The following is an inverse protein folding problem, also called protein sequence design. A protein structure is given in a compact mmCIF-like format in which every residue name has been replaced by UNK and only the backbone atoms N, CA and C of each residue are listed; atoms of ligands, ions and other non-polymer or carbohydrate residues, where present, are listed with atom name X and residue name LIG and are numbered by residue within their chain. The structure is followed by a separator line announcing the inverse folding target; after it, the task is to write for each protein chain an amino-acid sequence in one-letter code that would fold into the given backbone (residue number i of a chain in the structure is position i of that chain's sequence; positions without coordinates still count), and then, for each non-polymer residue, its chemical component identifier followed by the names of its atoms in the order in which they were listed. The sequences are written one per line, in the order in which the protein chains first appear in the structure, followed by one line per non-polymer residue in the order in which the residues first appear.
data_IF_822912442965
#
_entry.id   IF_822912442965
#
_cell.length_a   1.000
_cell.length_b   1.000
_cell.length_c   1.000
_cell.angle_alpha   90.00
_cell.angle_beta   90.00
_cell.angle_gamma   90.00
#
_symmetry.space_group_name_H-M   'P 1'
#
loop_
_entity.id
_entity.type
_entity.pdbx_description
1 polymer ?
#
# COMPACT_ATOMS: atom_id res chain seq x y z
N UNK A 1 5.25 15.54 -23.27
CA UNK A 1 6.49 15.97 -22.42
C UNK A 1 7.40 16.33 -23.37
N UNK A 2 7.95 14.64 -23.67
CA UNK A 2 9.59 14.93 -24.61
C UNK A 2 9.61 15.80 -25.99
N UNK A 3 8.25 15.89 -26.92
CA UNK A 3 8.17 16.58 -28.06
C UNK A 3 8.47 17.95 -27.92
N UNK A 4 8.01 18.69 -26.49
CA UNK A 4 8.09 19.92 -26.00
C UNK A 4 9.26 20.19 -25.44
N UNK A 5 9.89 19.29 -24.42
CA UNK A 5 11.45 19.37 -24.28
C UNK A 5 12.27 19.46 -25.20
N UNK A 6 12.20 18.90 -26.84
CA UNK A 6 13.12 18.75 -27.85
C UNK A 6 12.59 19.92 -28.43
N UNK A 7 11.53 20.56 -28.57
CA UNK A 7 10.69 21.86 -29.55
C UNK A 7 11.33 23.01 -28.76
N UNK A 8 11.25 23.05 -27.72
CA UNK A 8 11.08 24.23 -26.72
C UNK A 8 12.19 24.80 -26.02
N UNK A 9 12.60 23.65 -25.13
CA UNK A 9 13.83 23.86 -24.65
C UNK A 9 15.74 23.64 -25.35
N UNK A 10 15.44 22.81 -26.25
CA UNK A 10 16.80 22.65 -26.68
C UNK A 10 16.51 23.22 -28.19
N UNK A 11 15.63 23.60 -28.97
CA UNK A 11 15.30 24.13 -30.35
C UNK A 11 16.01 22.92 -31.51
N UNK A 12 15.02 21.69 -30.98
CA UNK A 12 15.70 20.68 -31.91
C UNK A 12 14.06 19.81 -32.26
N UNK A 13 14.22 19.67 -33.72
CA UNK A 13 12.82 18.80 -34.68
C UNK A 13 13.37 17.48 -34.22
N UNK A 14 12.78 16.66 -33.38
CA UNK A 14 13.27 15.04 -33.57
C UNK A 14 13.02 14.56 -35.11
N UNK A 15 12.04 14.88 -36.30
CA UNK A 15 12.04 14.26 -37.59
C UNK A 15 11.30 13.28 -37.23
N UNK A 16 11.28 12.60 -36.40
CA UNK A 16 10.88 10.88 -36.67
C UNK A 16 9.94 10.09 -35.27
N UNK A 17 9.32 11.23 -35.08
CA UNK A 17 7.79 10.96 -33.94
C UNK A 17 6.70 9.99 -34.99
N UNK A 18 6.85 8.21 -34.50
CA UNK A 18 6.11 7.75 -35.16
C UNK A 18 5.97 6.26 -34.16
N UNK A 19 5.06 5.71 -34.42
CA UNK A 19 4.43 4.56 -33.07
C UNK A 19 6.04 3.57 -33.51
N UNK A 20 6.92 2.96 -34.53
CA UNK A 20 8.16 2.56 -34.21
C UNK A 20 9.37 3.42 -33.50
N UNK A 21 9.36 4.86 -33.14
CA UNK A 21 10.28 5.78 -32.41
C UNK A 21 10.01 5.74 -31.36
N UNK A 22 9.14 4.89 -30.43
CA UNK A 22 8.35 4.88 -29.44
C UNK A 22 8.72 3.68 -28.61
N UNK A 23 8.87 3.99 -27.72
CA UNK A 23 9.34 2.42 -26.84
C UNK A 23 8.50 2.42 -25.29
N UNK A 24 8.31 1.30 -24.54
CA UNK A 24 7.60 1.77 -23.42
C UNK A 24 9.17 0.57 -22.26
N UNK A 25 9.41 1.57 -21.03
CA UNK A 25 9.91 1.38 -20.12
C UNK A 25 8.73 -0.23 -19.24
N UNK A 26 9.76 -0.67 -18.76
CA UNK A 26 8.99 -1.39 -17.58
C UNK A 26 7.90 -0.98 -16.75
N UNK A 27 7.68 0.37 -16.29
CA UNK A 27 6.49 0.53 -15.87
C UNK A 27 5.11 1.03 -17.27
N UNK A 28 5.83 0.85 -18.14
CA UNK A 28 4.74 1.10 -19.00
C UNK A 28 4.96 2.61 -20.02
N UNK A 29 5.65 3.34 -19.44
CA UNK A 29 5.97 4.63 -19.70
C UNK A 29 6.60 4.67 -20.89
N UNK A 30 6.37 5.57 -22.03
CA UNK A 30 6.52 5.84 -23.53
C UNK A 30 7.83 7.19 -23.62
N UNK A 31 9.02 6.29 -23.96
CA UNK A 31 10.09 6.99 -24.27
C UNK A 31 10.12 7.20 -25.85
N UNK A 32 10.66 8.62 -26.27
CA UNK A 32 11.01 8.39 -27.37
C UNK A 32 12.39 8.35 -27.59
N UNK A 33 13.06 7.36 -28.88
CA UNK A 33 13.59 7.23 -29.69
C UNK A 33 13.73 7.82 -31.22
N UNK A 34 14.93 7.19 -31.86
CA UNK A 34 15.52 7.19 -33.04
C UNK A 34 15.58 8.70 -33.64
N UNK A 35 16.59 9.51 -32.86
CA UNK A 35 17.02 10.48 -33.02
C UNK A 35 18.31 10.46 -34.36
N UNK A 36 18.44 9.72 -35.08
CA UNK A 36 18.95 9.90 -36.50
C UNK A 36 18.89 11.17 -37.79
N UNK A 37 17.66 11.51 -37.47
CA UNK A 37 17.32 12.50 -38.74
C UNK A 37 17.21 13.46 -37.70
N UNK A 38 17.51 13.81 -36.53
CA UNK A 38 16.91 15.03 -35.87
C UNK A 38 17.94 16.05 -35.93
N UNK A 39 17.44 17.72 -36.03
CA UNK A 39 18.15 18.79 -36.77
C UNK A 39 17.70 19.86 -35.54
N UNK A 40 18.73 20.70 -35.81
CA UNK A 40 18.18 22.42 -35.15
C UNK A 40 17.03 22.95 -36.35
N UNK A 41 16.45 23.78 -35.05
CA UNK A 41 15.43 24.97 -35.73
C UNK A 41 16.09 25.47 -36.94
N UNK A 42 17.48 25.81 -36.73
CA UNK A 42 18.33 27.35 -37.66
C UNK A 42 19.26 25.66 -38.97
N UNK A 43 19.20 25.04 -38.62
CA UNK A 43 19.60 24.21 -39.72
C UNK A 43 18.32 24.03 -41.21
N UNK A 44 19.64 24.51 -42.53
CA UNK A 44 19.14 24.66 -43.63
C UNK A 44 18.74 23.14 -43.93
N UNK A 45 19.38 22.46 -43.39
CA UNK A 45 20.18 20.78 -44.47
C UNK A 45 19.01 19.94 -43.94
N UNK A 46 17.69 19.97 -43.70
CA UNK A 46 16.97 18.74 -43.38
C UNK A 46 17.07 17.14 -43.68
N UNK A 47 17.84 16.70 -42.99
CA UNK A 47 18.03 15.74 -43.06
C UNK A 47 17.11 14.51 -43.60
N UNK A 48 17.18 13.64 -44.49
CA UNK A 48 16.50 12.79 -45.59
C UNK A 48 16.44 11.14 -44.91
N UNK A 49 14.78 10.89 -44.30
CA UNK A 49 14.92 9.92 -43.91
C UNK A 49 15.75 8.50 -45.11
N UNK A 50 16.26 7.89 -44.40
CA UNK A 50 16.97 6.61 -45.36
C UNK A 50 15.71 5.87 -45.86
N UNK A 51 14.73 5.31 -45.09
CA UNK A 51 13.68 4.49 -45.61
C UNK A 51 12.74 5.24 -46.34
N UNK A 52 12.35 4.94 -47.60
CA UNK A 52 11.19 5.85 -48.26
C UNK A 52 9.92 5.03 -47.40
N UNK A 53 9.62 3.93 -46.45
CA UNK A 53 8.50 3.49 -46.28
C UNK A 53 8.10 4.83 -44.71
N UNK A 54 8.68 5.07 -44.57
CA UNK A 54 8.27 6.18 -43.24
C UNK A 54 8.28 7.30 -43.89
N UNK A 55 8.63 8.04 -45.02
CA UNK A 55 7.50 8.78 -45.67
C UNK A 55 6.49 9.33 -45.69
N UNK A 56 5.67 8.41 -45.48
CA UNK A 56 4.06 8.35 -44.86
C UNK A 56 3.87 9.18 -43.18
N UNK A 57 4.80 9.33 -42.48
CA UNK A 57 5.06 9.68 -41.17
C UNK A 57 5.43 11.50 -41.41
N UNK A 58 5.66 11.87 -42.96
CA UNK A 58 5.77 12.86 -43.20
C UNK A 58 4.85 14.52 -43.58
N UNK A 59 5.28 15.39 -42.84
CA UNK A 59 3.97 16.51 -43.53
C UNK A 59 4.19 16.76 -44.89
N UNK A 60 3.23 17.17 -45.77
CA UNK A 60 3.34 17.42 -47.27
C UNK A 60 4.39 18.74 -47.68
N UNK A 61 4.55 19.06 -46.49
CA UNK A 61 6.02 20.14 -46.68
C UNK A 61 6.89 20.21 -45.75
N UNK A 62 8.29 20.84 -46.27
CA UNK A 62 9.28 21.00 -45.23
C UNK A 62 9.11 22.07 -44.34
N UNK A 63 9.00 22.15 -43.28
CA UNK A 63 8.47 23.22 -42.44
C UNK A 63 8.91 22.91 -40.52
N UNK A 64 9.29 23.81 -39.86
CA UNK A 64 9.25 23.81 -38.60
C UNK A 64 8.69 22.43 -37.32
N UNK A 65 7.27 22.55 -38.04
CA UNK A 65 6.01 21.60 -37.09
C UNK A 65 5.78 20.41 -37.47
N UNK A 66 7.36 19.47 -37.89
CA UNK A 66 7.40 18.11 -38.51
C UNK A 66 6.82 17.29 -37.40
N UNK A 67 7.37 17.74 -36.03
CA UNK A 67 7.03 17.02 -34.78
C UNK A 67 5.56 16.86 -34.74
N UNK A 68 4.68 17.99 -34.48
CA UNK A 68 3.31 17.58 -34.00
C UNK A 68 2.56 17.46 -35.86
N UNK A 69 3.41 17.01 -36.66
CA UNK A 69 2.69 16.15 -37.84
C UNK A 69 2.37 14.61 -37.18
N UNK A 70 3.97 14.45 -36.97
CA UNK A 70 4.28 12.61 -36.70
C UNK A 70 3.55 13.04 -35.51
N UNK A 71 3.55 13.31 -34.49
CA UNK A 71 2.59 13.20 -33.31
C UNK A 71 0.66 13.20 -33.51
N UNK A 72 0.34 13.72 -34.58
CA UNK A 72 -0.73 13.35 -35.20
C UNK A 72 -0.91 12.18 -35.87
N UNK A 73 0.13 11.20 -36.29
CA UNK A 73 0.32 10.27 -37.02
C UNK A 73 0.06 9.46 -35.73
N UNK A 74 1.13 8.99 -35.05
CA UNK A 74 1.31 8.66 -33.66
C UNK A 74 -0.22 8.27 -33.20
N UNK A 75 -0.87 9.31 -33.16
CA UNK A 75 -2.29 9.39 -31.91
C UNK A 75 -3.18 8.60 -32.85
N UNK A 76 -3.25 9.00 -34.30
CA UNK A 76 -3.97 8.14 -35.26
C UNK A 76 -3.59 6.32 -35.17
N UNK A 77 -2.73 5.89 -35.12
CA UNK A 77 -2.28 4.82 -34.91
C UNK A 77 -2.23 4.37 -33.80
N UNK A 78 -2.10 4.55 -32.31
CA UNK A 78 -2.82 4.67 -31.23
C UNK A 78 -4.42 4.42 -31.02
N UNK A 79 -5.64 5.08 -31.84
CA UNK A 79 -6.74 4.78 -31.94
C UNK A 79 -7.10 4.22 -32.89
N UNK A 80 -6.81 4.17 -34.08
CA UNK A 80 -7.59 3.57 -35.61
C UNK A 80 -6.18 2.56 -36.34
N UNK A 81 -4.90 2.37 -35.72
CA UNK A 81 -4.22 1.15 -36.01
C UNK A 81 -3.19 1.76 -37.07
N UNK A 82 -2.58 0.92 -37.94
CA UNK A 82 -1.55 1.42 -38.67
C UNK A 82 -2.23 2.38 -40.03
N UNK A 83 -0.95 3.18 -40.16
CA UNK A 83 -1.21 4.10 -41.42
C UNK A 83 -0.78 2.97 -42.71
N UNK A 84 -1.84 2.93 -43.61
CA UNK A 84 -1.80 2.40 -45.14
C UNK A 84 -1.83 3.33 -46.03
N UNK A 85 -2.31 4.60 -46.03
CA UNK A 85 -3.31 5.71 -46.59
C UNK A 85 -2.78 6.95 -46.11
N UNK A 86 -2.59 8.18 -46.78
CA UNK A 86 -2.74 9.65 -46.03
C UNK A 86 -4.25 10.27 -45.78
N UNK A 87 -5.17 9.41 -46.52
CA UNK A 87 -6.95 9.52 -46.24
C UNK A 87 -7.46 8.93 -44.97
N UNK A 88 -6.14 7.74 -44.50
CA UNK A 88 -6.70 7.66 -42.91
C UNK A 88 -6.24 8.66 -42.07
N UNK A 89 -5.99 9.76 -42.27
CA UNK A 89 -5.24 10.42 -41.50
C UNK A 89 -6.99 11.78 -41.24
N UNK A 90 -8.06 11.26 -42.15
CA UNK A 90 -8.99 12.11 -41.43
C UNK A 90 -9.78 11.68 -40.66
N UNK A 91 -9.93 10.23 -40.72
CA UNK A 91 -10.61 9.16 -39.85
C UNK A 91 -10.33 9.56 -38.29
N UNK A 92 -11.30 10.15 -37.71
CA UNK A 92 -11.44 10.51 -35.96
C UNK A 92 -12.39 9.36 -35.56
N UNK A 93 -12.79 8.15 -36.34
CA UNK A 93 -14.32 7.32 -35.63
C UNK A 93 -13.94 7.05 -34.22
N UNK A 94 -12.53 6.36 -33.98
CA UNK A 94 -12.04 5.59 -33.16
C UNK A 94 -11.69 6.74 -31.15
N UNK A 95 -11.26 8.13 -32.14
CA UNK A 95 -11.18 9.47 -31.34
C UNK A 95 -12.25 9.53 -30.12
N UNK A 96 -11.52 9.67 -29.09
CA UNK A 96 -12.50 10.47 -27.59
C UNK A 96 -12.35 11.77 -28.36
N UNK A 97 -13.85 12.47 -28.00
CA UNK A 97 -14.44 13.62 -28.49
C UNK A 97 -13.74 14.37 -27.94
N UNK A 98 -12.68 14.24 -26.67
CA UNK A 98 -11.84 15.38 -25.94
C UNK A 98 -11.03 15.95 -26.76
N UNK A 99 -10.05 14.85 -27.31
CA UNK A 99 -9.23 14.90 -28.08
C UNK A 99 -9.10 15.02 -29.89
N UNK A 100 -10.35 14.67 -30.57
CA UNK A 100 -10.26 14.79 -31.99
C UNK A 100 -9.94 16.01 -32.36
N UNK A 101 -10.61 17.30 -31.78
CA UNK A 101 -10.62 18.74 -32.31
C UNK A 101 -8.57 18.90 -32.39
N UNK A 102 -7.98 18.51 -30.90
CA UNK A 102 -7.01 18.47 -31.05
C UNK A 102 -5.77 17.91 -31.87
N UNK A 103 -6.00 16.49 -31.99
CA UNK A 103 -5.92 15.44 -33.28
C UNK A 103 -5.60 16.03 -34.75
N UNK A 104 -6.92 16.85 -34.76
CA UNK A 104 -7.47 17.55 -36.56
C UNK A 104 -6.19 18.76 -36.29
N UNK A 105 -6.03 19.61 -35.38
CA UNK A 105 -5.18 20.67 -35.66
C UNK A 105 -3.26 20.03 -35.77
N UNK A 106 -3.47 19.06 -34.97
CA UNK A 106 -1.71 18.49 -35.45
C UNK A 106 -1.57 18.12 -36.46
N UNK A 107 -2.41 17.27 -37.61
CA UNK A 107 -2.53 17.31 -38.96
C UNK A 107 -3.32 18.22 -39.63
N UNK A 108 -2.77 19.58 -39.52
CA UNK A 108 -3.27 20.73 -40.44
C UNK A 108 -2.15 20.64 -41.54
N UNK A 109 -3.02 21.03 -42.36
CA UNK A 109 -2.19 21.26 -44.02
C UNK A 109 -1.27 22.11 -43.68
N UNK A 110 -1.91 23.43 -43.14
CA UNK A 110 -1.27 24.71 -42.62
C UNK A 110 -0.18 24.43 -41.75
N UNK A 111 1.19 24.25 -42.01
CA UNK A 111 2.28 24.43 -40.63
C UNK A 111 1.69 24.91 -39.56
N UNK A 112 1.31 26.12 -40.17
CA UNK A 112 1.65 27.59 -39.02
C UNK A 112 0.09 27.24 -38.35
N UNK A 113 -0.57 27.04 -38.35
CA UNK A 113 -2.11 26.46 -37.52
C UNK A 113 -1.59 25.26 -36.98
N UNK A 114 -0.54 24.49 -36.96
CA UNK A 114 -0.03 23.50 -35.98
C UNK A 114 0.12 24.09 -34.71
N UNK A 115 -0.17 23.72 -33.59
CA UNK A 115 -0.39 23.80 -31.85
C UNK A 115 1.16 24.37 -31.83
N UNK A 116 1.68 25.10 -30.33
CA UNK A 116 2.95 24.60 -29.87
C UNK A 116 2.87 23.23 -29.07
N UNK A 117 3.87 21.92 -29.13
CA UNK A 117 3.65 21.30 -28.29
C UNK A 117 3.03 21.01 -26.34
N UNK A 118 4.07 22.63 -26.02
CA UNK A 118 3.59 22.83 -25.06
C UNK A 118 2.36 23.35 -24.38
N UNK A 119 1.83 24.15 -25.53
CA UNK A 119 0.20 24.34 -25.60
C UNK A 119 -0.87 23.62 -26.05
N UNK A 120 -0.79 22.46 -26.85
CA UNK A 120 -1.15 21.37 -26.86
C UNK A 120 -1.13 20.53 -25.21
N UNK A 121 -0.02 20.27 -24.90
CA UNK A 121 -0.36 19.55 -23.85
C UNK A 121 -0.87 20.10 -22.26
N UNK A 122 -0.76 21.90 -22.67
CA UNK A 122 -1.78 22.42 -21.66
C UNK A 122 -3.29 22.42 -21.43
N UNK A 123 -3.60 22.43 -22.62
CA UNK A 123 -5.28 22.20 -23.45
C UNK A 123 -5.68 21.05 -23.15
N UNK A 124 -4.35 19.93 -23.32
CA UNK A 124 -4.63 18.45 -22.99
C UNK A 124 -5.19 18.27 -21.61
N UNK A 125 -4.58 18.82 -20.54
CA UNK A 125 -4.72 18.94 -18.87
C UNK A 125 -5.67 19.86 -18.20
N UNK A 126 -6.52 20.64 -19.12
CA UNK A 126 -7.12 21.41 -18.99
C UNK A 126 -8.67 20.68 -18.54
N UNK A 127 -9.30 21.62 -17.71
CA UNK A 127 -10.55 20.96 -17.03
C UNK A 127 -11.53 20.64 -18.56
N UNK A 128 -11.82 19.06 -18.35
CA UNK A 128 -12.56 18.46 -19.55
C UNK A 128 -11.44 18.02 -20.16
N UNK A 129 -10.61 18.14 -20.51
CA UNK A 129 -9.43 17.90 -21.60
C UNK A 129 -8.80 16.29 -21.51
N UNK A 130 -8.24 15.75 -22.33
CA UNK A 130 -8.32 14.05 -22.22
C UNK A 130 -7.09 13.75 -21.52
N UNK A 131 -6.66 14.40 -20.94
CA UNK A 131 -4.95 14.00 -20.11
C UNK A 131 -5.77 14.99 -18.74
N UNK A 132 -6.84 15.32 -18.15
CA UNK A 132 -7.18 15.22 -17.24
C UNK A 132 -7.98 14.78 -16.02
N UNK A 133 -7.13 13.29 -15.85
CA UNK A 133 -7.56 12.31 -14.72
C UNK A 133 -6.81 11.92 -13.85
N UNK A 134 -7.91 11.24 -13.13
CA UNK A 134 -7.10 11.36 -11.54
C UNK A 134 -5.58 10.31 -11.99
N UNK A 135 -5.26 9.65 -12.40
CA UNK A 135 -4.11 8.62 -12.76
C UNK A 135 -3.31 9.60 -13.43
N UNK A 136 -3.21 10.63 -14.22
CA UNK A 136 -2.44 11.52 -14.68
C UNK A 136 -1.73 12.36 -13.99
N UNK A 137 -3.11 12.93 -13.12
CA UNK A 137 -2.77 14.15 -11.82
C UNK A 137 -1.97 13.24 -11.11
N UNK A 138 -2.50 12.38 -10.18
CA UNK A 138 -1.45 11.36 -9.58
C UNK A 138 -0.25 11.18 -9.85
N UNK A 139 0.32 10.89 -11.13
CA UNK A 139 1.73 10.68 -11.43
C UNK A 139 2.56 11.73 -11.46
N UNK A 140 1.87 12.96 -12.04
CA UNK A 140 2.84 14.11 -11.84
C UNK A 140 3.27 14.52 -10.23
N UNK A 141 1.90 14.11 -9.24
CA UNK A 141 2.51 14.17 -8.19
C UNK A 141 3.64 13.42 -7.60
N UNK A 142 3.53 12.27 -8.12
CA UNK A 142 4.53 11.26 -7.61
C UNK A 142 6.01 11.59 -8.19
N UNK A 143 6.11 12.56 -9.14
CA UNK A 143 7.12 12.88 -9.37
C UNK A 143 8.58 14.14 -8.82
N UNK A 144 7.26 14.79 -7.58
CA UNK A 144 7.28 16.05 -6.79
C UNK A 144 7.67 15.25 -5.54
N UNK A 145 7.03 13.85 -4.97
CA UNK A 145 6.77 13.45 -4.15
C UNK A 145 8.20 13.63 -2.85
N UNK A 146 9.08 13.67 -3.50
CA UNK A 146 10.22 14.24 -2.44
C UNK A 146 10.29 15.44 -1.67
N UNK A 147 9.84 16.20 -2.86
CA UNK A 147 9.49 18.14 -2.41
C UNK A 147 8.67 18.67 -2.15
N UNK A 148 7.59 17.44 -1.61
CA UNK A 148 6.30 17.73 -0.76
C UNK A 148 6.45 17.74 0.64
N UNK A 149 5.74 18.76 1.13
CA UNK A 149 5.50 18.73 2.66
C UNK A 149 4.53 17.51 3.22
N UNK A 150 5.04 17.71 4.41
CA UNK A 150 4.20 16.17 5.06
C UNK A 150 3.00 16.40 5.21
N UNK A 151 2.34 17.73 5.44
CA UNK A 151 0.64 17.04 5.37
C UNK A 151 0.35 17.18 3.72
N UNK A 152 0.85 17.75 2.84
CA UNK A 152 0.51 17.17 1.70
C UNK A 152 0.75 15.95 0.96
N UNK A 153 1.84 15.35 1.36
CA UNK A 153 2.25 13.98 1.35
C UNK A 153 1.26 12.75 2.08
N UNK A 154 0.87 13.25 2.78
CA UNK A 154 -0.55 12.52 3.82
C UNK A 154 -1.69 12.90 2.91
N UNK A 155 -1.59 13.79 2.48
CA UNK A 155 -3.52 13.57 1.73
C UNK A 155 -2.76 12.78 0.46
N UNK A 156 -1.57 13.25 -0.04
CA UNK A 156 -1.45 12.56 -1.80
C UNK A 156 -1.46 11.09 -1.10
N UNK A 157 -0.87 10.20 -0.16
CA UNK A 157 -1.15 8.80 0.09
C UNK A 157 -2.32 8.25 0.47
N UNK A 158 -3.20 8.92 0.70
CA UNK A 158 -4.52 8.48 1.07
C UNK A 158 -5.12 9.09 -0.45
N UNK A 159 -5.09 9.75 -1.17
CA UNK A 159 -5.68 10.00 -2.33
C UNK A 159 -4.92 8.49 -3.61
N UNK A 160 -3.90 8.79 -3.38
CA UNK A 160 -3.37 7.12 -3.80
C UNK A 160 -3.84 6.12 -3.35
N UNK A 161 -3.74 5.88 -2.52
CA UNK A 161 -4.26 4.36 -1.99
C UNK A 161 -5.72 3.71 -2.36
N UNK A 162 -6.50 5.24 -2.89
CA UNK A 162 -8.18 5.14 -3.11
C UNK A 162 -7.82 4.87 -4.71
N UNK A 163 -6.72 5.47 -5.31
CA UNK A 163 -6.79 5.46 -7.05
C UNK A 163 -5.98 4.60 -7.19
N UNK A 164 -5.22 3.52 -6.22
CA UNK A 164 -4.20 2.62 -6.98
C UNK A 164 -4.80 1.29 -7.58
N UNK A 165 -6.00 1.35 -7.59
CA UNK A 165 -7.10 0.17 -8.81
C UNK A 165 -7.32 0.43 -10.04
N UNK A 166 -7.35 1.83 -10.61
CA UNK A 166 -6.94 2.57 -11.68
C UNK A 166 -5.67 2.31 -12.22
N UNK A 167 -4.39 2.07 -11.40
CA UNK A 167 -3.12 1.90 -12.06
C UNK A 167 -3.26 0.82 -12.89
N UNK A 168 -2.03 0.58 -14.15
CA UNK A 168 -1.44 -0.95 -14.71
C UNK A 168 -0.86 -1.15 -13.38
N UNK A 169 -0.60 -2.46 -13.33
CA UNK A 169 -0.02 -2.58 -12.12
C UNK A 169 1.39 -3.07 -12.26
N UNK A 170 2.39 -3.17 -14.00
CA UNK A 170 3.39 -2.60 -14.10
C UNK A 170 4.20 -1.78 -13.83
N UNK A 171 3.08 -0.25 -13.67
CA UNK A 171 3.25 0.72 -13.46
C UNK A 171 3.30 0.98 -11.96
N UNK A 172 2.47 0.53 -10.96
CA UNK A 172 2.24 0.20 -9.75
C UNK A 172 3.91 -0.16 -8.89
N UNK A 173 3.89 -1.28 -9.99
CA UNK A 173 5.05 -2.18 -9.52
C UNK A 173 6.27 -1.02 -9.79
N UNK A 174 6.36 -0.54 -11.15
CA UNK A 174 8.28 -0.19 -11.22
C UNK A 174 8.32 1.27 -11.57
N UNK A 175 7.19 2.02 -11.16
CA UNK A 175 7.43 3.08 -10.57
C UNK A 175 6.81 3.76 -9.40
N UNK A 176 5.65 3.31 -9.09
CA UNK A 176 4.79 3.62 -8.11
C UNK A 176 5.66 3.47 -6.66
N UNK A 177 5.98 1.69 -6.45
CA UNK A 177 6.29 1.38 -5.27
C UNK A 177 8.19 1.85 -5.45
N UNK A 178 9.11 2.03 -6.11
CA UNK A 178 10.06 2.63 -6.19
C UNK A 178 9.83 3.93 -5.28
N UNK A 179 9.27 4.89 -5.67
CA UNK A 179 8.79 6.21 -5.12
C UNK A 179 8.60 5.66 -3.52
N UNK A 180 7.32 4.70 -3.30
CA UNK A 180 6.85 4.95 -1.87
C UNK A 180 8.49 3.74 -1.17
N UNK A 181 8.93 3.44 -1.50
CA UNK A 181 9.90 3.04 -0.61
C UNK A 181 11.41 3.45 -0.42
N UNK A 182 11.83 4.39 -1.15
CA UNK A 182 12.35 6.00 -1.05
C UNK A 182 11.96 6.77 -0.47
N UNK A 183 10.56 6.96 -0.07
CA UNK A 183 10.35 8.12 0.88
C UNK A 183 10.17 7.63 2.39
N UNK A 184 9.90 6.17 1.78
CA UNK A 184 10.14 5.38 3.53
C UNK A 184 11.46 5.79 3.95
N UNK A 185 12.24 5.16 3.53
CA UNK A 185 13.94 5.19 3.19
C UNK A 185 14.34 6.23 3.94
N UNK A 186 14.21 7.38 3.17
CA UNK A 186 14.85 9.07 3.53
C UNK A 186 13.86 9.60 4.71
N UNK A 187 13.01 8.84 5.02
CA UNK A 187 11.84 9.78 6.01
C UNK A 187 10.80 10.49 5.80
N UNK A 188 10.19 11.02 6.46
CA UNK A 188 8.73 12.06 5.81
C UNK A 188 7.98 11.35 5.45
N UNK A 189 7.28 10.01 5.11
CA UNK A 189 6.33 9.20 4.07
C UNK A 189 5.24 9.15 5.57
N UNK A 190 5.33 9.55 6.90
CA UNK A 190 4.22 9.16 7.55
C UNK A 190 4.04 7.77 7.73
N UNK A 191 2.95 7.68 8.58
CA UNK A 191 1.90 6.17 8.77
C UNK A 191 1.31 6.02 7.69
N UNK A 192 1.14 6.90 6.83
CA UNK A 192 -0.03 7.06 5.71
C UNK A 192 0.26 6.64 4.73
N UNK A 193 1.94 6.15 4.32
CA UNK A 193 2.23 5.46 3.10
C UNK A 193 2.44 3.94 3.15
N UNK A 194 2.17 3.07 4.47
CA UNK A 194 1.94 1.90 4.60
C UNK A 194 0.67 1.09 3.75
N UNK A 195 -0.55 2.16 3.76
CA UNK A 195 -1.60 1.26 2.88
C UNK A 195 -1.00 0.93 1.79
N UNK A 196 -0.54 1.92 0.71
CA UNK A 196 -0.42 2.29 -0.22
C UNK A 196 0.63 1.17 -0.87
N UNK A 197 1.55 0.81 0.13
CA UNK A 197 2.56 0.63 -0.22
C UNK A 197 2.06 -1.21 0.44
N UNK A 198 1.71 -1.88 1.37
CA UNK A 198 0.96 -3.64 1.35
C UNK A 198 -0.33 -3.37 0.13
N UNK A 199 -0.67 -2.60 -0.14
CA UNK A 199 -1.54 -3.16 -1.48
C UNK A 199 -0.76 -3.47 -2.85
N UNK A 200 0.11 -2.51 -3.11
CA UNK A 200 1.03 -2.52 -4.17
C UNK A 200 1.68 -4.15 -3.95
N UNK A 201 2.33 -4.22 -2.83
CA UNK A 201 3.18 -5.25 -1.90
C UNK A 201 2.10 -6.92 -2.91
N UNK A 202 1.00 -6.53 -2.70
CA UNK A 202 0.11 -7.92 -3.10
C UNK A 202 0.56 -8.23 -4.21
N UNK A 203 0.67 -7.44 -5.43
CA UNK A 203 1.19 -8.22 -6.63
C UNK A 203 2.46 -8.39 -6.45
N UNK A 204 3.38 -8.15 -5.60
CA UNK A 204 4.83 -8.81 -5.98
C UNK A 204 4.74 -9.77 -5.69
N UNK A 205 6.33 -11.12 -6.45
CA UNK A 205 6.51 -12.31 -6.02
C UNK A 205 7.16 -12.10 -4.58
N UNK A 206 6.56 -13.62 -4.36
CA UNK A 206 7.10 -13.49 -2.78
C UNK A 206 8.55 -13.13 -2.64
N UNK A 207 9.50 -13.51 -3.52
CA UNK A 207 10.77 -12.95 -3.36
C UNK A 207 11.53 -11.82 -2.72
N UNK A 208 10.74 -10.99 -4.04
CA UNK A 208 10.25 -9.56 -3.92
C UNK A 208 9.82 -8.96 -2.77
N UNK A 209 8.44 -9.61 -2.64
CA UNK A 209 7.72 -9.42 -0.79
C UNK A 209 8.97 -9.25 -0.17
N UNK A 210 9.43 -9.91 0.11
CA UNK A 210 10.52 -10.50 1.19
C UNK A 210 11.56 -9.71 1.31
N UNK A 211 12.38 -8.96 0.26
CA UNK A 211 13.19 -8.44 -0.13
C UNK A 211 12.80 -7.05 -0.03
N UNK A 212 11.48 -6.33 -0.51
CA UNK A 212 11.09 -4.87 -0.39
C UNK A 212 10.33 -4.49 0.82
N UNK A 213 9.03 -5.45 0.62
CA UNK A 213 8.06 -4.73 1.81
C UNK A 213 8.61 -5.69 3.04
N UNK A 214 8.69 -6.71 3.08
CA UNK A 214 9.00 -7.20 4.83
C UNK A 214 10.22 -6.40 5.40
N UNK A 215 11.48 -6.12 4.64
CA UNK A 215 12.40 -4.86 4.63
C UNK A 215 12.43 -3.68 5.52
N UNK A 216 11.37 -3.64 4.78
CA UNK A 216 10.93 -2.20 4.71
C UNK A 216 9.92 -2.25 6.19
N UNK A 217 9.13 -3.18 6.73
CA UNK A 217 8.48 -3.72 7.79
C UNK A 217 9.32 -3.45 9.10
N UNK A 218 10.56 -4.10 9.06
CA UNK A 218 11.15 -4.70 10.05
C UNK A 218 11.59 -3.37 10.14
N UNK A 219 12.46 -2.34 8.94
CA UNK A 219 12.61 -0.80 9.67
C UNK A 219 11.70 0.34 10.31
N UNK A 220 10.48 -0.20 9.98
CA UNK A 220 9.13 0.67 10.06
C UNK A 220 9.24 -0.03 11.72
N UNK A 221 9.32 -0.80 12.18
CA UNK A 221 9.11 -1.04 13.36
C UNK A 221 10.64 -0.69 14.38
N UNK A 222 11.59 -0.95 13.89
CA UNK A 222 12.67 -0.16 14.55
C UNK A 222 12.86 1.21 14.68
N UNK A 223 11.63 2.00 14.29
CA UNK A 223 11.68 3.36 14.89
C UNK A 223 10.89 4.24 15.84
N UNK A 224 11.75 5.04 16.15
CA UNK A 224 10.87 5.72 17.68
C UNK A 224 9.41 6.35 17.23
N UNK A 225 9.23 6.17 16.05
CA UNK A 225 8.07 7.19 15.15
C UNK A 225 6.75 6.24 16.29
N UNK A 226 5.92 6.95 17.27
CA UNK A 226 4.64 6.56 17.61
C UNK A 226 3.50 6.26 16.77
N UNK A 227 3.07 7.07 15.47
CA UNK A 227 2.19 7.33 15.02
C UNK A 227 2.57 5.61 13.46
N UNK A 228 3.72 5.62 13.03
CA UNK A 228 4.11 4.55 12.09
C UNK A 228 3.56 3.46 12.87
N UNK A 229 3.89 3.07 14.39
CA UNK A 229 4.16 2.08 15.43
C UNK A 229 2.72 1.41 15.20
N UNK A 230 1.90 2.60 15.74
CA UNK A 230 0.37 2.65 15.77
C UNK A 230 -0.04 1.81 14.71
N UNK A 231 0.37 2.53 13.27
CA UNK A 231 -0.43 1.79 11.71
C UNK A 231 -0.03 0.50 11.38
N UNK A 232 1.28 0.29 11.93
CA UNK A 232 1.67 -1.08 11.48
C UNK A 232 0.84 -1.91 12.38
N UNK A 233 0.70 -1.74 13.27
CA UNK A 233 -0.02 -2.43 14.51
C UNK A 233 -1.53 -2.78 14.19
N UNK A 234 -1.87 -1.81 13.73
CA UNK A 234 -3.33 -1.33 12.77
C UNK A 234 -3.48 -2.64 11.62
N UNK A 235 -2.58 -2.56 11.05
CA UNK A 235 -2.40 -3.59 9.74
C UNK A 235 -1.43 -4.80 9.81
N UNK A 236 -1.43 -5.25 10.95
CA UNK A 236 -0.75 -6.06 11.04
C UNK A 236 -1.22 -7.89 10.37
N UNK A 237 -2.78 -7.82 10.30
CA UNK A 237 -3.43 -8.58 9.37
C UNK A 237 -3.32 -8.84 8.22
N UNK A 238 -3.01 -7.37 7.27
CA UNK A 238 -2.77 -7.16 6.25
C UNK A 238 -1.28 -8.02 5.57
N UNK A 239 -0.26 -8.19 6.99
CA UNK A 239 0.82 -8.75 6.48
C UNK A 239 1.12 -9.99 7.28
N UNK A 240 0.89 -10.39 8.63
CA UNK A 240 1.33 -11.13 9.59
C UNK A 240 1.52 -12.56 8.49
N UNK A 241 0.69 -12.97 7.60
CA UNK A 241 0.87 -14.47 7.10
C UNK A 241 1.97 -14.38 5.89
N UNK A 242 2.40 -13.35 5.62
CA UNK A 242 4.18 -13.38 4.58
C UNK A 242 5.35 -12.69 5.44
N UNK A 243 5.22 -12.81 6.92
CA UNK A 243 5.91 -13.00 7.99
C UNK A 243 6.84 -14.10 7.87
N UNK A 244 7.77 -14.23 7.63
CA UNK A 244 8.59 -15.56 7.98
C UNK A 244 8.75 -15.58 9.13
N UNK A 245 8.43 -16.90 10.04
CA UNK A 245 8.95 -16.86 11.55
C UNK A 245 9.99 -16.73 12.38
N UNK A 246 11.57 -16.39 11.25
CA UNK A 246 12.66 -16.37 12.02
C UNK A 246 12.60 -14.91 12.02
N UNK A 247 12.06 -13.98 10.73
CA UNK A 247 11.97 -12.53 10.81
C UNK A 247 10.93 -12.01 12.16
N UNK A 248 10.12 -12.27 12.49
CA UNK A 248 8.84 -12.21 13.38
C UNK A 248 10.08 -12.30 14.73
N UNK A 249 10.68 -13.48 14.47
CA UNK A 249 10.99 -13.54 15.97
C UNK A 249 12.35 -13.09 16.82
N UNK A 250 13.28 -12.64 15.87
CA UNK A 250 14.31 -12.41 15.73
C UNK A 250 14.71 -10.91 15.64
N UNK A 251 13.90 -10.27 14.50
CA UNK A 251 14.05 -9.03 14.19
C UNK A 251 12.69 -8.24 14.83
N UNK A 252 11.22 -8.59 14.67
CA UNK A 252 10.17 -7.82 15.07
C UNK A 252 9.63 -7.89 16.12
N UNK A 253 9.91 -8.78 17.25
CA UNK A 253 9.21 -9.49 18.38
C UNK A 253 9.86 -8.26 19.12
N UNK A 254 11.33 -8.24 19.53
CA UNK A 254 11.36 -7.32 20.59
C UNK A 254 11.25 -5.76 20.00
N UNK A 255 11.10 -5.55 18.86
CA UNK A 255 10.45 -3.84 18.81
C UNK A 255 8.84 -3.74 19.11
N UNK A 256 7.89 -5.10 18.96
CA UNK A 256 6.88 -5.11 19.14
C UNK A 256 6.45 -5.09 20.52
N UNK A 257 7.28 -5.87 21.86
CA UNK A 257 6.69 -5.59 22.83
C UNK A 257 7.26 -4.33 23.40
N UNK A 258 8.07 -3.24 22.93
CA UNK A 258 7.96 -1.82 23.91
C UNK A 258 6.68 -1.40 23.67
N UNK A 259 5.78 -1.77 22.12
CA UNK A 259 4.50 -0.96 22.39
C UNK A 259 3.80 -1.29 23.93
N UNK A 260 3.80 -2.30 24.56
CA UNK A 260 2.97 -3.30 25.85
C UNK A 260 3.20 -1.85 27.21
N UNK A 261 4.78 -1.31 27.05
CA UNK A 261 4.81 0.20 28.15
C UNK A 261 4.87 1.25 27.18
N UNK A 262 4.26 1.55 26.06
CA UNK A 262 3.69 2.76 25.40
C UNK A 262 3.12 3.57 26.27
N UNK A 263 3.68 5.19 26.64
CA UNK A 263 2.67 5.80 27.08
C UNK A 263 1.46 6.33 26.98
N UNK A 264 1.43 6.07 25.38
CA UNK A 264 0.04 6.68 24.50
C UNK A 264 -1.15 4.87 24.99
N UNK A 265 -2.22 5.33 25.53
CA UNK A 265 -2.81 3.98 25.76
C UNK A 265 -3.49 3.23 24.44
N UNK A 266 -3.60 4.23 23.29
CA UNK A 266 -3.76 3.26 21.99
C UNK A 266 -2.72 2.26 21.45
N UNK A 267 -2.05 2.87 21.85
CA UNK A 267 -0.70 1.65 21.25
C UNK A 267 -0.46 0.41 21.95
N UNK A 268 -0.64 0.98 23.36
CA UNK A 268 -0.82 -0.61 24.04
C UNK A 268 -1.62 -1.31 23.77
N UNK A 269 -2.82 -1.02 23.84
CA UNK A 269 -4.41 -1.60 22.96
C UNK A 269 -3.97 -2.52 21.72
N UNK A 270 -3.57 -1.89 21.09
CA UNK A 270 -3.65 -2.37 19.73
C UNK A 270 -2.46 -3.35 19.83
N UNK A 271 -1.29 -3.17 20.52
CA UNK A 271 -0.14 -4.26 20.70
C UNK A 271 -0.44 -5.27 21.49
N UNK A 272 -1.68 -5.12 22.39
CA UNK A 272 -2.26 -6.60 22.86
C UNK A 272 -3.21 -7.37 21.64
N UNK A 273 -3.83 -6.85 21.15
CA UNK A 273 -4.77 -6.89 20.19
C UNK A 273 -3.91 -7.88 18.80
N UNK A 274 -2.08 -7.28 18.55
CA UNK A 274 -1.55 -8.09 17.65
C UNK A 274 -0.82 -8.86 18.19
N UNK A 275 -1.00 -9.17 19.18
CA UNK A 275 -0.67 -10.64 19.98
C UNK A 275 -1.25 -11.75 19.64
N UNK A 276 -2.76 -11.46 19.37
CA UNK A 276 -3.54 -12.94 19.00
C UNK A 276 -3.43 -13.40 17.40
N UNK A 277 -2.46 -12.66 16.99
CA UNK A 277 -2.21 -12.35 15.64
C UNK A 277 -0.47 -13.49 15.44
N UNK A 278 -0.13 -12.58 16.65
CA UNK A 278 1.46 -12.65 16.64
C UNK A 278 1.93 -14.13 17.20
N UNK A 279 1.03 -15.20 18.31
CA UNK A 279 1.24 -15.76 19.33
C UNK A 279 1.36 -16.98 18.53
N UNK A 280 0.68 -17.39 17.30
CA UNK A 280 1.11 -19.00 16.64
C UNK A 280 1.95 -19.22 16.24
N UNK A 281 2.90 -17.82 15.95
CA UNK A 281 4.10 -17.86 15.35
C UNK A 281 5.55 -17.70 15.96
N UNK A 282 5.17 -17.56 17.29
CA UNK A 282 6.07 -17.34 18.07
C UNK A 282 6.73 -18.79 18.22
N UNK A 283 8.44 -18.40 18.92
CA UNK A 283 8.55 -19.69 19.73
C UNK A 283 8.80 -19.38 21.00
N UNK A 284 8.94 -20.43 21.51
CA UNK A 284 8.84 -20.68 22.92
C UNK A 284 9.79 -19.43 24.25
N UNK A 285 10.85 -19.32 23.59
CA UNK A 285 11.07 -18.22 24.48
C UNK A 285 10.63 -16.84 23.96
N UNK A 286 10.00 -16.53 23.03
CA UNK A 286 9.11 -15.07 22.88
C UNK A 286 7.35 -15.19 23.37
N UNK A 287 6.97 -16.32 23.79
CA UNK A 287 5.72 -16.98 23.97
C UNK A 287 5.71 -16.77 25.45
N UNK A 288 7.02 -17.15 26.09
CA UNK A 288 7.37 -17.15 27.66
C UNK A 288 7.33 -15.43 27.71
N UNK A 289 8.16 -14.82 27.09
CA UNK A 289 8.33 -13.35 26.93
C UNK A 289 7.04 -12.54 27.35
N UNK A 290 6.08 -12.72 26.22
CA UNK A 290 4.80 -12.28 25.87
C UNK A 290 4.10 -12.20 27.09
N UNK A 291 4.19 -13.33 28.40
CA UNK A 291 3.38 -13.53 29.41
C UNK A 291 3.60 -12.79 30.35
N UNK A 292 5.27 -12.66 30.15
CA UNK A 292 5.46 -12.03 31.54
C UNK A 292 4.99 -10.27 31.11
N UNK A 293 5.06 -9.68 30.23
CA UNK A 293 4.26 -8.46 29.84
C UNK A 293 3.02 -8.38 29.85
N UNK A 294 2.46 -9.26 29.71
CA UNK A 294 0.62 -9.83 29.80
C UNK A 294 0.68 -10.20 31.36
N UNK A 295 1.12 -10.19 32.15
CA UNK A 295 1.35 -10.14 33.78
C UNK A 295 1.11 -8.76 34.29
N UNK A 296 2.17 -8.08 33.76
CA UNK A 296 2.56 -6.72 34.10
C UNK A 296 0.85 -5.87 33.58
N UNK A 297 0.71 -5.65 32.00
CA UNK A 297 -0.58 -5.33 31.49
C UNK A 297 -1.79 -5.56 31.97
N UNK A 298 -1.56 -6.66 33.00
CA UNK A 298 -2.83 -6.86 33.75
C UNK A 298 -3.39 -6.35 34.96
N UNK A 299 -2.09 -5.39 35.26
CA UNK A 299 -2.53 -4.12 36.33
C UNK A 299 -2.65 -2.96 35.53
N UNK A 300 -2.23 -2.69 34.82
CA UNK A 300 -2.91 -1.48 33.82
C UNK A 300 -4.20 -1.30 33.92
N UNK A 301 -4.89 -0.27 34.42
CA UNK A 301 -6.25 0.21 34.40
C UNK A 301 -6.86 0.26 32.63
N UNK A 302 -6.13 0.64 31.87
CA UNK A 302 -6.82 1.42 30.57
C UNK A 302 -6.53 -0.45 29.97
N UNK A 303 -6.50 -1.01 30.07
CA UNK A 303 -5.54 -2.55 29.26
C UNK A 303 -6.09 -3.89 29.86
N UNK A 304 -6.23 -3.98 31.49
CA UNK A 304 -6.28 -5.28 32.09
C UNK A 304 -7.31 -6.23 31.34
N UNK A 305 -8.22 -5.91 31.24
CA UNK A 305 -9.59 -6.35 30.89
C UNK A 305 -9.44 -7.36 29.20
N UNK A 306 -8.49 -6.31 28.48
CA UNK A 306 -8.23 -6.34 27.12
C UNK A 306 -7.21 -7.70 26.79
N UNK A 307 -6.29 -7.22 28.08
CA UNK A 307 -4.97 -8.62 28.30
C UNK A 307 -5.65 -9.50 28.64
N UNK A 308 -6.39 -9.81 29.43
CA UNK A 308 -7.09 -10.77 30.28
C UNK A 308 -8.03 -11.77 28.89
N UNK A 309 -8.89 -11.03 28.17
CA UNK A 309 -9.22 -11.35 27.00
C UNK A 309 -8.61 -12.31 25.77
N UNK A 310 -7.39 -11.37 25.20
CA UNK A 310 -6.07 -11.74 24.30
C UNK A 310 -5.74 -13.20 25.43
N UNK A 311 -4.99 -13.15 26.80
CA UNK A 311 -4.80 -14.24 27.52
C UNK A 311 -5.58 -15.80 26.87
N UNK A 312 -7.02 -15.34 27.18
CA UNK A 312 -7.99 -16.57 27.23
C UNK A 312 -7.47 -16.82 25.98
N UNK A 313 -7.59 -16.15 24.53
CA UNK A 313 -7.65 -16.27 23.30
C UNK A 313 -6.17 -17.47 22.60
N UNK A 314 -5.06 -16.58 23.54
CA UNK A 314 -3.87 -17.32 22.82
C UNK A 314 -3.67 -18.45 23.97
N UNK A 315 -4.38 -18.94 24.64
CA UNK A 315 -3.95 -20.05 25.28
C UNK A 315 -3.95 -21.21 24.71
N UNK A 316 -4.45 -21.53 23.48
CA UNK A 316 -4.13 -22.93 22.78
C UNK A 316 -2.17 -22.92 22.43
N UNK A 317 -2.10 -22.26 22.16
CA UNK A 317 -0.20 -21.56 21.84
C UNK A 317 0.47 -21.40 23.55
N UNK A 318 0.07 -21.78 24.57
CA UNK A 318 0.79 -21.40 26.01
C UNK A 318 1.11 -22.98 26.56
N UNK A 319 2.12 -22.90 26.91
CA UNK A 319 2.45 -24.30 28.06
C UNK A 319 1.50 -24.11 29.20
N UNK A 320 0.90 -24.77 29.16
CA UNK A 320 -0.14 -24.89 30.65
C UNK A 320 -0.40 -23.63 31.52
N UNK A 321 -0.78 -23.20 31.72
CA UNK A 321 -1.17 -21.85 32.59
C UNK A 321 -2.73 -21.94 33.09
N UNK A 322 -2.54 -21.17 34.54
CA UNK A 322 -4.30 -21.08 34.85
C UNK A 322 -4.22 -19.80 35.09
N UNK A 323 -5.26 -19.28 34.50
CA UNK A 323 -5.41 -17.74 34.52
C UNK A 323 -6.33 -17.00 35.74
N UNK A 324 -5.97 -17.60 36.95
CA UNK A 324 -7.03 -17.53 37.83
C UNK A 324 -6.37 -16.32 38.30
N UNK A 325 -5.50 -15.33 38.08
CA UNK A 325 -4.96 -13.83 38.44
C UNK A 325 -6.39 -12.69 38.72
N UNK A 326 -6.77 -13.00 37.00
CA UNK A 326 -7.98 -12.14 36.78
C UNK A 326 -9.13 -12.09 37.39
N UNK A 327 -9.40 -13.40 38.27
CA UNK A 327 -10.38 -13.71 38.92
C UNK A 327 -10.44 -12.59 40.67
N UNK A 328 -9.22 -12.28 40.81
CA UNK A 328 -8.99 -11.30 42.49
C UNK A 328 -8.91 -9.80 41.38
N UNK A 329 -9.27 -9.33 40.50
CA UNK A 329 -9.31 -8.41 40.24
C UNK A 329 -9.93 -7.09 40.55
N UNK A 330 -9.88 -5.96 41.17
CA UNK A 330 -10.68 -4.94 41.58
C UNK A 330 -12.10 -4.28 40.72
N UNK A 331 -11.55 -4.49 39.34
CA UNK A 331 -12.23 -4.19 38.08
C UNK A 331 -13.60 -5.05 37.62
N UNK A 332 -14.72 -5.28 37.75
CA UNK A 332 -15.79 -5.81 38.02
C UNK A 332 -15.33 -6.87 35.83
N UNK A 333 -15.69 -6.03 34.93
CA UNK A 333 -15.25 -6.52 34.04
C UNK A 333 -13.80 -7.44 33.36
N UNK A 334 -12.81 -7.24 34.08
CA UNK A 334 -11.41 -7.90 34.16
C UNK A 334 -11.99 -9.13 34.54
N UNK A 335 -12.52 -9.36 36.01
CA UNK A 335 -12.99 -10.77 36.73
C UNK A 335 -13.89 -11.34 35.50
N UNK A 336 -15.25 -10.77 35.09
CA UNK A 336 -16.02 -11.58 33.83
C UNK A 336 -15.14 -11.52 32.87
N UNK A 337 -13.81 -10.95 32.40
CA UNK A 337 -12.93 -11.84 31.61
C UNK A 337 -12.57 -13.07 31.67
N UNK A 338 -11.86 -12.76 33.17
CA UNK A 338 -11.35 -13.94 33.46
C UNK A 338 -12.13 -15.15 33.77
N UNK A 339 -13.37 -15.24 33.97
CA UNK A 339 -14.09 -16.28 33.90
C UNK A 339 -14.24 -16.98 32.67
N UNK A 340 -14.72 -15.96 31.88
CA UNK A 340 -14.95 -16.34 30.25
C UNK A 340 -13.44 -17.43 29.53
N UNK A 341 -11.95 -16.58 30.18
CA UNK A 341 -11.59 -17.19 29.68
C UNK A 341 -10.81 -18.48 30.02
N UNK A 342 -11.17 -18.59 31.49
CA UNK A 342 -11.30 -19.72 32.35
C UNK A 342 -11.90 -21.09 31.69
N UNK A 343 -13.38 -20.48 31.21
CA UNK A 343 -14.09 -21.36 30.74
C UNK A 343 -14.47 -21.92 29.26
N UNK A 344 -13.30 -21.01 28.58
CA UNK A 344 -13.07 -21.34 27.27
C UNK A 344 -11.40 -22.16 27.13
N UNK A 345 -11.12 -22.36 28.14
CA UNK A 345 -9.67 -23.06 28.43
C UNK A 345 -10.03 -24.23 29.52
N UNK A 346 -10.65 -25.00 29.57
CA UNK A 346 -11.47 -26.07 30.39
C UNK A 346 -11.01 -27.19 29.99
N UNK A 347 -10.72 -27.28 28.55
CA UNK A 347 -9.69 -28.40 28.38
C UNK A 347 -8.63 -28.80 27.93
N UNK A 348 -7.83 -27.73 28.76
CA UNK A 348 -6.21 -27.67 28.60
C UNK A 348 -5.62 -27.99 30.12
N UNK A 349 -6.68 -28.26 31.35
CA UNK A 349 -6.34 -28.60 32.80
C UNK A 349 -6.64 -29.93 33.07
N UNK A 350 -5.84 -30.79 33.51
CA UNK A 350 -6.02 -31.64 34.33
C UNK A 350 -7.44 -31.87 35.33
N UNK A 351 -8.14 -33.45 35.12
CA UNK A 351 -8.92 -33.60 36.14
C UNK A 351 -8.37 -33.19 38.06
N UNK A 352 -7.06 -32.95 38.28
CA UNK A 352 -6.76 -32.82 39.61
C UNK A 352 -6.56 -31.06 39.33
N UNK A 353 -5.89 -30.73 38.20
CA UNK A 353 -6.05 -29.14 38.26
C UNK A 353 -6.96 -28.42 38.53
N UNK A 354 -7.96 -29.07 37.80
CA UNK A 354 -9.66 -28.57 38.10
C UNK A 354 -10.12 -28.82 39.27
N UNK A 355 -10.15 -29.81 40.00
CA UNK A 355 -10.51 -29.82 41.30
C UNK A 355 -9.89 -29.02 42.64
N UNK A 356 -8.82 -29.07 42.19
CA UNK A 356 -7.59 -28.61 43.22
C UNK A 356 -7.59 -26.81 42.97
N UNK A 357 -7.86 -26.10 41.75
CA UNK A 357 -7.40 -24.78 41.91
C UNK A 357 -7.80 -24.51 41.13
N UNK A 358 -8.44 -24.78 39.47
CA UNK A 358 -9.56 -24.20 38.88
C UNK A 358 -11.08 -23.94 39.77
N UNK A 359 -11.95 -24.95 39.92
CA UNK A 359 -12.82 -24.59 40.57
C UNK A 359 -13.01 -24.09 42.49
N UNK A 360 -11.68 -24.47 42.73
CA UNK A 360 -11.73 -23.38 44.03
C UNK A 360 -11.64 -21.97 43.62
N UNK A 361 -10.82 -21.80 42.66
CA UNK A 361 -10.77 -20.09 42.44
C UNK A 361 -12.23 -19.48 41.48
N UNK A 362 -12.74 -20.29 41.31
CA UNK A 362 -14.09 -20.13 40.24
C UNK A 362 -15.36 -20.35 41.76
N UNK A 363 -15.54 -20.51 42.28
CA UNK A 363 -16.26 -20.97 43.58
C UNK A 363 -16.46 -19.58 44.22
N UNK A 364 -15.19 -18.78 44.20
CA UNK A 364 -15.62 -17.47 45.12
C UNK A 364 -15.70 -16.17 44.32
N UNK A 365 -16.48 -16.71 43.08
CA UNK A 365 -17.09 -15.66 42.10
C UNK A 365 -18.46 -15.67 42.08
N UNK A 366 -19.10 -16.81 43.14
CA UNK A 366 -20.77 -16.71 43.91
C UNK A 366 -21.01 -15.81 44.63
N UNK A 367 -20.09 -15.15 45.51
CA UNK A 367 -20.17 -14.27 46.62
C UNK A 367 -19.55 -13.14 46.30
N UNK A 368 -19.36 -12.28 44.89
CA UNK A 368 -18.85 -11.56 44.30
C UNK A 368 -19.77 -10.12 44.67
N UNK A 369 -19.54 -9.21 44.41
CA UNK A 369 -20.52 -7.82 44.69
C UNK A 369 -21.48 -7.52 43.50
N UNK A 370 -20.87 -7.80 42.40
CA UNK A 370 -21.00 -7.40 41.35
C UNK A 370 -22.05 -8.90 40.64
N UNK A 371 -23.48 -8.88 40.54
CA UNK A 371 -24.25 -9.31 40.24
C UNK A 371 -24.31 -10.00 38.65
N UNK A 372 -23.63 -9.22 37.85
CA UNK A 372 -23.26 -9.80 36.53
C UNK A 372 -22.26 -10.72 36.21
N UNK A 373 -21.49 -10.79 37.58
CA UNK A 373 -20.39 -11.95 38.10
C UNK A 373 -21.34 -13.02 38.35
N UNK A 374 -22.00 -13.13 38.87
CA UNK A 374 -22.71 -14.34 39.11
C UNK A 374 -23.32 -14.78 37.77
N UNK A 375 -24.17 -14.27 37.40
CA UNK A 375 -24.61 -14.47 35.41
C UNK A 375 -23.63 -15.34 35.05
N UNK A 376 -22.58 -14.71 34.62
CA UNK A 376 -21.38 -15.41 34.57
C UNK A 376 -20.26 -16.57 34.39
N UNK A 377 -20.52 -16.45 35.82
CA UNK A 377 -20.14 -18.00 36.90
C UNK A 377 -21.26 -18.92 36.40
N UNK A 378 -22.32 -18.82 36.60
CA UNK A 378 -22.98 -19.71 37.27
C UNK A 378 -23.42 -20.39 35.02
N UNK A 379 -23.40 -19.18 33.88
CA UNK A 379 -23.19 -19.73 32.67
C UNK A 379 -21.85 -20.75 32.02
N UNK A 380 -20.76 -20.23 33.02
CA UNK A 380 -19.56 -20.39 32.20
C UNK A 380 -19.60 -22.21 33.29
N UNK A 381 -20.02 -22.42 34.93
CA UNK A 381 -19.52 -23.59 35.47
C UNK A 381 -20.57 -24.83 34.62
N UNK A 382 -22.48 -24.08 35.00
CA UNK A 382 -23.14 -25.10 34.42
C UNK A 382 -23.21 -25.67 33.04
N UNK A 383 -22.69 -24.62 31.91
CA UNK A 383 -22.74 -24.99 30.40
C UNK A 383 -21.54 -25.76 30.33
N UNK A 384 -20.53 -25.21 30.66
CA UNK A 384 -18.64 -26.32 30.53
C UNK A 384 -18.58 -27.08 31.32
N UNK A 385 -18.64 -27.12 32.84
CA UNK A 385 -17.83 -27.78 33.55
C UNK A 385 -19.05 -29.11 33.63
N UNK A 386 -20.07 -29.32 33.91
CA UNK A 386 -21.24 -30.02 34.22
C UNK A 386 -21.57 -31.12 33.01
N UNK A 387 -21.03 -30.71 31.99
CA UNK A 387 -21.67 -31.19 30.77
C UNK A 387 -20.64 -31.89 30.13
N UNK A 388 -19.09 -31.25 30.29
CA UNK A 388 -17.86 -31.91 29.64
C UNK A 388 -17.53 -33.03 31.04
N UNK A 389 -17.56 -34.35 30.28
CA UNK A 389 -16.90 -35.29 31.32
C UNK A 389 -15.71 -35.52 31.62
N UNK A 390 -15.47 -35.12 33.00
CA UNK A 390 -13.96 -35.32 33.58
C UNK A 390 -13.47 -36.48 33.36
N UNK A 391 -12.64 -37.05 32.20
CA UNK A 391 -12.42 -38.86 32.44
C UNK A 391 -11.23 -38.66 32.58
#
# INVERSE_FOLDING_TARGET
KSISFLSNDCSLIHNNVAIHSVFADAAGEWKLSGVEWMYSYNDTNVPLKTFQYLNKYDPPENMKSRDMWGLGCLLLEVFNGPIHQSSNLRDTSKFPKSLSSHYLQCVNANPMARPNPSELLQSLKERGGYLSNTFISLNLKIEELQLMEADRKNHFFVELNKSLDLFPDSFAHHKVLPHLLNVFEFGGAGPTVLAPLLKIGKLLPEDEYQRKIVSCIVRCFGSNDRATRLNLLQHLDQFIDQLQPSVLNNSLFGQIVTGFTDTVPTIREHTIKASLLLAPKLNDSNLSQLLKFFAKCQLDAGIRTNTTICLGKIAPHLNKQAFTRSLKDPFPPARSAGIGALGSTLSYYTPVDMATRIIPSLNHMTVDKDKLIHYRYFYVIFINLLTTPIY
#
